data_IF_927338745689
#
_entry.id   IF_927338745689
#
_cell.length_a   1.000
_cell.length_b   1.000
_cell.length_c   1.000
_cell.angle_alpha   90.00
_cell.angle_beta   90.00
_cell.angle_gamma   90.00
#
_symmetry.space_group_name_H-M   'P 1'
#
loop_
_entity.id
_entity.type
_entity.pdbx_description
1 polymer ?
#
# COMPACT_ATOMS: atom_id res chain seq x y z
N UNK A 1 -30.57 27.53 -17.70
CA UNK A 1 -29.40 27.91 -17.24
C UNK A 1 -29.29 27.76 -15.64
N UNK A 2 -27.70 27.45 -15.54
CA UNK A 2 -27.25 27.81 -13.99
C UNK A 2 -27.73 26.82 -13.01
N UNK A 3 -27.35 25.68 -12.19
CA UNK A 3 -26.29 26.11 -11.61
C UNK A 3 -25.38 24.46 -11.52
N UNK A 4 -23.98 23.88 -12.34
CA UNK A 4 -23.45 23.07 -11.89
C UNK A 4 -22.95 23.17 -10.85
N UNK A 5 -23.30 21.84 -9.80
CA UNK A 5 -22.80 21.87 -8.25
C UNK A 5 -21.72 21.50 -8.66
N UNK A 6 -20.78 22.43 -8.71
CA UNK A 6 -19.06 21.95 -8.73
C UNK A 6 -18.70 21.00 -7.62
N UNK A 7 -18.44 19.82 -8.30
CA UNK A 7 -18.73 18.67 -8.23
C UNK A 7 -17.09 18.86 -7.01
N UNK A 8 -17.02 18.30 -5.82
CA UNK A 8 -15.67 18.08 -5.39
C UNK A 8 -14.93 17.33 -6.36
N UNK A 9 -13.21 18.14 -6.54
CA UNK A 9 -12.31 17.46 -7.74
C UNK A 9 -12.34 15.97 -7.18
N UNK A 10 -12.08 14.71 -8.48
CA UNK A 10 -12.10 13.66 -8.21
C UNK A 10 -10.85 13.33 -8.43
N UNK A 11 -9.70 13.94 -7.57
CA UNK A 11 -8.31 13.80 -7.24
C UNK A 11 -8.25 13.54 -5.86
N UNK A 12 -9.45 13.06 -4.92
CA UNK A 12 -9.19 12.62 -3.66
C UNK A 12 -9.41 10.97 -3.97
N UNK A 13 -8.06 10.46 -3.17
CA UNK A 13 -7.77 9.36 -2.47
C UNK A 13 -9.22 8.59 -1.44
N UNK A 14 -10.10 8.09 -2.10
CA UNK A 14 -11.28 8.34 -0.81
C UNK A 14 -11.16 6.97 -0.13
N UNK A 15 -11.55 6.95 1.50
CA UNK A 15 -11.42 5.89 2.26
C UNK A 15 -11.46 4.95 1.77
N UNK A 16 -12.38 4.33 1.18
CA UNK A 16 -12.78 3.02 0.53
C UNK A 16 -11.57 2.37 -0.62
N UNK A 17 -10.42 3.15 -1.29
CA UNK A 17 -9.36 2.66 -1.79
C UNK A 17 -8.22 1.91 -0.87
N UNK A 18 -8.08 2.09 0.78
CA UNK A 18 -7.61 1.56 1.35
C UNK A 18 -8.34 0.32 1.22
N UNK A 19 -9.72 -0.32 1.42
CA UNK A 19 -10.23 -1.60 1.25
C UNK A 19 -9.96 -1.40 -0.17
N UNK A 20 -10.19 -1.47 -0.75
CA UNK A 20 -9.81 -2.17 -1.99
C UNK A 20 -8.67 -2.39 -2.50
N UNK A 21 -7.39 -1.73 -2.09
CA UNK A 21 -5.61 -2.24 -1.97
C UNK A 21 -5.94 -3.33 -1.32
N UNK A 22 -6.54 -3.31 0.29
CA UNK A 22 -6.45 -4.65 1.03
C UNK A 22 -7.46 -6.03 -0.10
N UNK A 23 -8.21 -5.53 -0.24
CA UNK A 23 -8.85 -6.64 -1.13
C UNK A 23 -8.16 -7.10 -2.68
N UNK A 24 -7.39 -6.33 -3.25
CA UNK A 24 -6.42 -6.84 -4.38
C UNK A 24 -5.83 -7.01 -3.73
N UNK A 25 -4.46 -6.67 -2.66
CA UNK A 25 -3.80 -7.72 -2.42
C UNK A 25 -4.08 -9.07 -1.86
N UNK A 26 -5.14 -8.93 -0.66
CA UNK A 26 -5.52 -10.80 -0.43
C UNK A 26 -6.40 -11.32 -1.75
N UNK A 27 -6.70 -10.80 -2.47
CA UNK A 27 -6.87 -11.96 -3.94
C UNK A 27 -5.69 -11.94 -4.71
N UNK A 28 -4.37 -11.18 -5.06
CA UNK A 28 -3.00 -11.55 -4.90
C UNK A 28 -2.70 -12.74 -4.42
N UNK A 29 -2.55 -12.81 -3.08
CA UNK A 29 -2.07 -13.63 -2.07
C UNK A 29 -2.63 -14.81 -2.82
N UNK A 30 -4.21 -14.71 -2.11
CA UNK A 30 -5.02 -16.19 -2.74
C UNK A 30 -4.58 -16.84 -3.79
N UNK A 31 -4.78 -15.97 -4.82
CA UNK A 31 -4.27 -16.41 -6.52
C UNK A 31 -3.23 -17.18 -6.74
N UNK A 32 -1.71 -16.41 -6.34
CA UNK A 32 -0.90 -17.00 -6.73
C UNK A 32 -0.30 -18.08 -5.35
N UNK A 33 -1.35 -18.11 -4.54
CA UNK A 33 -0.95 -18.61 -3.12
C UNK A 33 -1.72 -20.52 -4.00
N UNK A 34 -0.80 -21.32 -4.43
CA UNK A 34 -0.99 -22.43 -4.87
C UNK A 34 -1.52 -23.32 -3.77
N UNK A 35 -2.05 -24.33 -4.09
CA UNK A 35 -2.21 -25.42 -3.19
C UNK A 35 -0.63 -26.58 -3.49
N UNK A 36 -0.11 -26.29 -2.53
CA UNK A 36 1.46 -27.38 -2.61
C UNK A 36 1.05 -28.24 -1.86
N UNK A 37 0.84 -29.77 -2.73
CA UNK A 37 0.62 -30.93 -1.82
C UNK A 37 1.96 -30.91 -1.66
N UNK A 38 2.35 -31.27 -0.20
CA UNK A 38 3.86 -31.72 0.73
C UNK A 38 3.61 -30.35 1.59
N UNK A 39 3.33 -30.24 2.96
CA UNK A 39 4.31 -29.79 4.11
C UNK A 39 4.89 -28.86 4.24
N UNK A 40 4.54 -27.58 3.16
CA UNK A 40 5.12 -26.23 3.38
C UNK A 40 4.90 -25.75 2.41
N UNK A 41 3.92 -24.79 1.56
CA UNK A 41 3.66 -24.06 0.60
C UNK A 41 4.21 -22.75 1.06
N UNK A 42 5.23 -22.41 0.44
CA UNK A 42 6.05 -21.18 0.63
C UNK A 42 4.92 -20.22 -0.45
N UNK A 43 4.28 -19.20 0.13
CA UNK A 43 3.08 -18.69 -0.66
C UNK A 43 4.36 -17.71 -1.25
N UNK A 44 4.20 -17.62 -2.80
CA UNK A 44 5.14 -16.89 -3.80
C UNK A 44 4.01 -15.51 -3.58
N UNK A 45 4.79 -14.39 -3.31
CA UNK A 45 3.51 -13.37 -3.46
C UNK A 45 3.88 -12.51 -5.02
N UNK A 46 3.78 -12.37 -6.20
CA UNK A 46 3.76 -11.45 -6.99
C UNK A 46 3.97 -10.19 -6.98
N UNK A 47 4.81 -9.32 -6.02
CA UNK A 47 5.09 -7.75 -5.96
C UNK A 47 4.17 -7.55 -6.71
N UNK A 48 5.43 -7.73 -8.49
CA UNK A 48 5.06 -6.75 -9.38
C UNK A 48 3.80 -6.32 -9.81
N UNK A 49 2.50 -7.74 -9.38
CA UNK A 49 1.67 -7.91 -9.85
C UNK A 49 0.54 -7.25 -8.58
N UNK A 50 1.06 -7.63 -7.16
CA UNK A 50 0.06 -6.08 -6.19
C UNK A 50 0.66 -4.78 -6.66
N UNK A 51 2.20 -4.55 -7.56
CA UNK A 51 2.70 -3.19 -7.33
C UNK A 51 1.57 -2.39 -8.27
N UNK A 52 1.26 -3.43 -9.63
CA UNK A 52 0.60 -2.78 -10.52
C UNK A 52 -0.70 -2.47 -10.20
N UNK A 53 -1.33 -3.45 -9.64
CA UNK A 53 -3.09 -3.54 -9.43
C UNK A 53 -3.18 -1.96 -8.39
N UNK A 54 -2.49 -1.83 -7.44
CA UNK A 54 -2.26 -0.78 -6.42
C UNK A 54 -2.33 0.39 -7.09
N UNK A 55 -0.52 0.65 -7.51
CA UNK A 55 -0.64 1.69 -7.80
C UNK A 55 -0.94 2.46 -8.97
N UNK A 56 -0.44 1.28 -10.46
CA UNK A 56 -0.54 1.65 -11.89
C UNK A 56 -2.72 1.54 -11.64
N UNK A 57 -3.02 0.98 -11.34
CA UNK A 57 -5.04 0.53 -11.31
C UNK A 57 -5.47 1.74 -10.60
N UNK A 58 -5.29 1.28 -9.11
CA UNK A 58 -6.36 1.81 -7.92
C UNK A 58 -5.88 3.68 -7.91
N UNK A 59 -4.45 3.80 -7.90
CA UNK A 59 -4.07 5.31 -6.90
C UNK A 59 -3.60 5.84 -8.31
N UNK A 60 -2.97 5.38 -9.78
CA UNK A 60 -2.91 6.16 -10.96
C UNK A 60 -3.85 6.62 -11.52
N UNK A 61 -4.74 5.77 -11.90
CA UNK A 61 -6.29 6.18 -12.48
C UNK A 61 -6.86 7.02 -12.54
N UNK A 62 -6.81 7.89 -11.14
CA UNK A 62 -7.70 8.87 -10.65
C UNK A 62 -6.61 10.29 -10.91
N UNK A 63 -5.45 9.91 -10.84
CA UNK A 63 -4.78 11.38 -11.32
C UNK A 63 -4.27 11.70 -12.19
N UNK A 64 -5.10 13.01 -12.78
CA UNK A 64 -4.76 13.46 -13.91
C UNK A 64 -3.34 14.21 -14.46
N UNK A 65 -2.16 14.17 -13.69
CA UNK A 65 -0.79 14.89 -14.10
C UNK A 65 0.29 13.52 -13.98
N UNK A 66 0.98 13.53 -14.77
CA UNK A 66 1.65 12.57 -15.04
C UNK A 66 2.74 12.42 -14.45
N UNK A 67 3.03 13.35 -13.71
CA UNK A 67 4.16 13.60 -12.24
C UNK A 67 3.71 12.75 -10.97
N UNK A 68 2.36 12.93 -11.37
CA UNK A 68 1.47 12.65 -9.76
C UNK A 68 1.95 10.99 -9.89
N UNK A 69 1.54 10.19 -11.21
CA UNK A 69 1.52 8.64 -11.31
C UNK A 69 3.00 8.28 -11.37
N UNK A 70 4.01 9.02 -11.63
CA UNK A 70 5.14 8.71 -11.86
C UNK A 70 5.61 8.54 -9.83
N UNK A 71 5.25 9.79 -9.18
CA UNK A 71 5.24 9.54 -7.86
C UNK A 71 4.66 8.49 -7.18
N UNK A 72 3.74 7.94 -7.46
CA UNK A 72 2.90 6.76 -7.09
C UNK A 72 3.77 5.18 -7.67
N UNK A 73 3.89 5.45 -8.44
CA UNK A 73 5.36 4.47 -8.97
C UNK A 73 6.13 4.21 -7.79
N UNK A 74 6.82 4.81 -8.21
CA UNK A 74 8.25 5.72 -7.45
C UNK A 74 7.77 5.18 -6.30
N UNK A 75 7.12 5.00 -5.56
CA UNK A 75 6.51 4.97 -3.88
C UNK A 75 6.29 3.32 -4.17
N UNK A 76 5.33 3.21 -5.10
CA UNK A 76 5.05 1.69 -4.89
C UNK A 76 6.34 0.88 -5.07
N UNK A 77 7.29 1.02 -5.85
CA UNK A 77 8.13 0.06 -5.61
C UNK A 77 8.96 0.28 -4.85
N UNK A 78 9.19 1.35 -4.47
CA UNK A 78 9.84 1.37 -2.51
C UNK A 78 9.68 0.54 -1.88
N UNK A 79 8.21 0.75 -1.76
CA UNK A 79 7.34 -0.04 -0.58
C UNK A 79 6.81 -1.20 -0.47
N UNK A 80 6.35 -1.36 -1.55
CA UNK A 80 5.45 -3.06 -2.22
C UNK A 80 6.25 -4.05 -2.99
N UNK A 81 7.60 -4.45 -1.66
CA UNK A 81 8.64 -5.21 -2.11
C UNK A 81 8.34 -6.15 -1.02
N UNK A 82 9.39 -7.83 -1.31
CA UNK A 82 9.09 -8.69 -0.31
C UNK A 82 9.78 -8.53 1.16
N UNK A 83 10.38 -7.44 0.98
CA UNK A 83 11.13 -6.90 2.46
C UNK A 83 9.70 -6.31 3.05
N UNK A 84 8.75 -6.09 3.15
CA UNK A 84 7.50 -6.05 4.10
C UNK A 84 7.71 -7.15 4.71
N UNK A 85 7.66 -8.23 4.35
CA UNK A 85 7.68 -9.57 4.98
C UNK A 85 8.51 -9.38 6.40
N UNK A 86 9.91 -8.83 6.57
CA UNK A 86 10.82 -8.83 7.67
C UNK A 86 10.44 -7.35 8.61
N UNK A 87 9.32 -6.48 8.38
CA UNK A 87 9.32 -5.40 8.56
C UNK A 87 9.45 -4.38 7.63
N UNK A 88 9.19 -2.81 7.92
CA UNK A 88 9.36 -1.85 6.78
C UNK A 88 9.92 -0.67 7.71
N UNK A 89 11.00 -0.18 6.94
CA UNK A 89 11.52 1.27 7.45
C UNK A 89 10.82 2.29 5.97
N UNK A 90 10.07 3.22 7.17
CA UNK A 90 9.77 4.25 6.36
C UNK A 90 10.65 5.67 6.23
N UNK A 91 12.02 5.67 6.77
CA UNK A 91 12.56 6.74 7.23
C UNK A 91 12.36 7.34 8.34
N UNK A 92 13.16 8.27 8.82
CA UNK A 92 13.12 9.18 9.90
C UNK A 92 12.38 8.70 11.50
N UNK A 93 13.00 7.39 11.50
CA UNK A 93 12.51 6.67 13.26
C UNK A 93 10.68 5.91 12.79
N UNK A 94 10.58 6.17 12.00
CA UNK A 94 9.23 5.47 11.39
C UNK A 94 9.68 3.95 10.74
N UNK A 95 9.31 2.99 11.89
CA UNK A 95 9.46 1.33 11.50
C UNK A 95 8.56 0.64 11.88
N UNK A 96 7.88 0.06 10.89
CA UNK A 96 6.98 -1.21 11.44
C UNK A 96 7.89 -2.71 11.20
N UNK A 97 7.68 -3.33 12.84
CA UNK A 97 8.27 -4.64 12.86
C UNK A 97 7.80 -5.30 11.97
N UNK A 98 8.54 -6.70 12.10
CA UNK A 98 8.12 -7.78 11.43
C UNK A 98 7.01 -8.20 12.28
N UNK A 99 5.74 -8.64 11.63
CA UNK A 99 4.50 -9.29 12.54
C UNK A 99 4.89 -10.53 12.70
N UNK A 100 5.36 -11.26 13.46
CA UNK A 100 5.12 -13.28 13.55
C UNK A 100 3.69 -12.89 13.10
N UNK A 101 2.95 -13.73 12.19
CA UNK A 101 1.86 -14.56 12.51
C UNK A 101 0.61 -13.60 12.14
N UNK A 102 1.48 -11.94 11.56
CA UNK A 102 -0.01 -11.24 11.36
C UNK A 102 -0.48 -10.26 12.10
N UNK A 103 -0.23 -10.55 13.81
CA UNK A 103 -0.56 -9.85 14.55
C UNK A 103 -0.75 -8.48 14.49
N UNK A 104 -1.64 -7.84 14.25
CA UNK A 104 -2.08 -6.67 13.87
C UNK A 104 -2.05 -5.27 15.01
N UNK A 105 -2.17 -6.07 16.15
CA UNK A 105 -2.01 -5.15 17.59
C UNK A 105 -0.46 -4.30 17.87
N UNK A 106 0.29 -5.53 17.41
CA UNK A 106 2.10 -5.31 16.64
C UNK A 106 2.06 -3.93 16.27
N UNK A 107 1.60 -3.93 15.11
CA UNK A 107 1.40 -2.92 14.00
C UNK A 107 0.86 -1.96 14.89
N UNK A 108 -0.45 -1.73 15.46
CA UNK A 108 -0.98 -0.55 16.55
C UNK A 108 0.03 -0.34 17.19
N UNK A 109 0.80 -1.10 17.72
CA UNK A 109 1.61 -0.88 19.31
C UNK A 109 2.45 0.38 18.68
N UNK A 110 2.90 -0.43 17.33
CA UNK A 110 4.25 0.29 17.02
C UNK A 110 4.07 1.87 16.33
N UNK A 111 2.58 1.85 15.98
CA UNK A 111 2.13 3.10 15.02
C UNK A 111 1.88 4.11 16.26
N UNK A 112 1.90 3.79 17.50
CA UNK A 112 0.94 4.74 18.64
C UNK A 112 2.66 4.91 19.22
N UNK A 113 3.57 4.13 19.36
CA UNK A 113 4.87 4.45 19.48
C UNK A 113 6.06 5.94 18.90
N UNK A 114 5.43 5.49 17.74
CA UNK A 114 6.01 6.70 16.81
C UNK A 114 5.73 7.68 16.93
N UNK A 115 4.30 8.01 17.58
CA UNK A 115 4.18 9.29 17.65
C UNK A 115 3.62 10.09 15.95
N UNK A 116 3.08 11.07 16.10
CA UNK A 116 2.60 11.72 14.98
C UNK A 116 4.15 12.19 14.32
N UNK A 117 3.69 11.76 12.68
CA UNK A 117 5.30 11.96 11.95
C UNK A 117 4.93 13.25 11.50
N UNK A 118 6.16 13.95 11.95
CA UNK A 118 6.25 15.15 11.02
C UNK A 118 5.92 14.90 9.06
N UNK A 119 4.72 15.30 8.64
CA UNK A 119 4.54 14.54 7.44
C UNK A 119 5.77 14.26 6.30
N UNK A 120 6.82 15.83 6.12
CA UNK A 120 7.38 15.93 5.23
C UNK A 120 8.73 14.67 5.34
N UNK A 121 8.86 14.46 6.48
CA UNK A 121 10.61 13.41 6.73
C UNK A 121 9.98 12.11 6.50
N UNK A 122 8.57 11.76 6.67
CA UNK A 122 8.70 10.37 5.95
C UNK A 122 8.32 10.31 5.19
N UNK A 123 7.37 11.20 4.00
CA UNK A 123 7.25 11.42 2.55
C UNK A 123 8.92 11.76 2.05
N UNK A 124 10.00 11.56 2.65
CA UNK A 124 10.98 12.24 2.09
C UNK A 124 11.22 13.60 1.43
N UNK A 125 10.02 14.72 1.72
CA UNK A 125 10.06 15.70 1.20
C UNK A 125 10.70 16.44 2.33
#
# INVERSE_FOLDING_TARGET
FGVLDAGVPETSIRPWDSQAALMLAQTVFEVNGGRGSGGRTERVVSWDALRFLVCAVLYSVPLTEPTDCEIVEALGAAWLTDKLCDGFDFGAGFALPRADGGNIDAYRSAIDQMGSPEPLAVLGL
#
